data_IF_821101953472
#
_entry.id   IF_821101953472
#
_cell.length_a   1.000
_cell.length_b   1.000
_cell.length_c   1.000
_cell.angle_alpha   90.00
_cell.angle_beta   90.00
_cell.angle_gamma   90.00
#
_symmetry.space_group_name_H-M   'P 1'
#
loop_
_entity.id
_entity.type
_entity.pdbx_description
1 polymer ?
#
# COMPACT_ATOMS: atom_id res chain seq x y z
N UNK A 1 -2.00 -21.81 -0.20
CA UNK A 1 -1.62 -20.52 0.42
C UNK A 1 -1.69 -19.37 0.00
N UNK A 2 -2.70 -18.28 0.88
CA UNK A 2 -3.20 -17.45 0.54
C UNK A 2 -2.43 -15.96 1.09
N UNK A 3 -1.15 -15.83 0.64
CA UNK A 3 -0.61 -14.81 1.03
C UNK A 3 -0.60 -13.87 0.25
N UNK A 4 -0.81 -12.35 0.58
CA UNK A 4 -0.80 -11.39 -0.03
C UNK A 4 0.37 -10.55 -0.59
N UNK A 5 0.67 -10.58 -1.81
CA UNK A 5 1.71 -9.73 -2.26
C UNK A 5 2.04 -8.26 -1.10
N UNK A 6 2.79 -8.53 -0.78
CA UNK A 6 3.87 -7.17 -0.12
C UNK A 6 4.11 -6.03 -0.99
N UNK A 7 3.61 -4.86 -1.15
CA UNK A 7 4.01 -3.37 -1.76
C UNK A 7 3.99 -2.67 -0.77
N UNK A 8 5.52 -2.14 -0.89
CA UNK A 8 5.81 -0.84 -0.50
C UNK A 8 5.73 0.36 -1.20
N UNK A 9 4.85 1.21 -0.20
CA UNK A 9 4.70 2.37 -0.70
C UNK A 9 5.69 3.13 0.07
N UNK A 10 6.47 4.10 -0.65
CA UNK A 10 7.38 4.83 -0.24
C UNK A 10 6.97 6.55 -0.60
N UNK A 11 6.65 7.36 0.52
CA UNK A 11 5.81 8.77 -0.11
C UNK A 11 5.94 9.35 0.94
N UNK A 12 6.02 10.89 1.45
CA UNK A 12 6.11 11.33 2.29
C UNK A 12 4.98 12.05 2.45
N UNK A 13 3.82 11.90 1.65
CA UNK A 13 2.38 12.37 1.61
C UNK A 13 1.35 11.36 2.31
N UNK A 14 1.21 11.34 3.41
CA UNK A 14 -0.07 10.35 3.69
C UNK A 14 -1.34 10.02 3.03
N UNK A 15 -1.76 11.30 2.21
CA UNK A 15 -2.42 11.87 1.35
C UNK A 15 -2.07 10.55 0.29
N UNK A 16 -1.33 10.67 -0.52
CA UNK A 16 -0.67 9.82 -1.47
C UNK A 16 -1.09 8.67 -1.52
N UNK A 17 -0.18 8.07 0.09
CA UNK A 17 -0.54 6.50 0.59
C UNK A 17 -1.57 5.98 0.23
N UNK A 18 -2.15 7.00 0.78
CA UNK A 18 -3.62 6.42 1.22
C UNK A 18 -4.58 5.97 -0.42
N UNK A 19 -4.42 7.17 -0.75
CA UNK A 19 -4.75 7.18 -2.16
C UNK A 19 -4.69 5.95 -2.92
N UNK A 20 -3.33 5.25 -3.20
CA UNK A 20 -2.24 4.20 -3.59
C UNK A 20 -3.39 3.23 -3.38
N UNK A 21 -3.44 3.08 -1.87
CA UNK A 21 -4.16 2.39 -1.36
C UNK A 21 -5.52 1.88 -1.76
N UNK A 22 -6.08 3.16 -1.95
CA UNK A 22 -7.43 2.65 -2.26
C UNK A 22 -7.58 2.48 -3.79
N UNK A 23 -6.89 2.57 -4.54
CA UNK A 23 -6.42 2.20 -6.19
C UNK A 23 -6.16 0.71 -6.04
N UNK A 24 -5.90 0.44 -5.52
CA UNK A 24 -4.86 -0.84 -5.84
C UNK A 24 -5.61 -1.89 -4.87
N UNK A 25 -6.35 -1.49 -3.71
CA UNK A 25 -7.68 -1.95 -3.05
C UNK A 25 -6.54 -3.37 -2.18
N UNK A 26 -8.02 -4.14 -1.16
CA UNK A 26 -7.25 -4.80 -0.22
C UNK A 26 -6.86 -5.95 -0.26
N UNK A 27 -6.58 -6.25 -1.70
CA UNK A 27 -5.65 -7.67 -2.18
C UNK A 27 -4.31 -7.85 -1.75
N UNK A 28 -3.51 -6.93 -1.12
CA UNK A 28 -2.46 -6.48 -0.88
C UNK A 28 -2.13 -6.30 0.38
N UNK A 29 -0.78 -6.82 0.76
CA UNK A 29 -0.13 -6.14 2.36
C UNK A 29 0.70 -4.69 2.04
N UNK A 30 0.58 -3.79 2.60
CA UNK A 30 1.20 -2.49 2.11
C UNK A 30 1.84 -2.06 3.33
N UNK A 31 3.41 -2.20 3.39
CA UNK A 31 4.39 -1.84 3.73
C UNK A 31 4.40 0.15 3.37
N UNK A 32 4.22 0.90 4.44
CA UNK A 32 4.64 2.09 4.26
C UNK A 32 5.66 2.91 4.78
N UNK A 33 6.35 3.72 4.10
CA UNK A 33 7.78 4.57 4.55
C UNK A 33 7.65 5.80 3.91
N UNK A 34 8.17 6.73 4.97
CA UNK A 34 8.33 8.24 4.34
C UNK A 34 9.69 8.69 3.44
#
# INVERSE_FOLDING_TARGET
MNEKPKILIADDSEINRALLKEILGDGYDYLEAE
#
